data_IF_412779095264
#
_entry.id   IF_412779095264
#
_cell.length_a   1.000
_cell.length_b   1.000
_cell.length_c   1.000
_cell.angle_alpha   90.00
_cell.angle_beta   90.00
_cell.angle_gamma   90.00
#
_symmetry.space_group_name_H-M   'P 1'
#
loop_
_entity.id
_entity.type
_entity.pdbx_description
1 polymer ?
#
# COMPACT_ATOMS: atom_id res chain seq x y z
N UNK A 1 12.91 -47.40 -33.24
CA UNK A 1 12.89 -47.87 -33.89
C UNK A 1 13.72 -46.74 -34.77
N UNK A 2 14.80 -47.22 -35.26
CA UNK A 2 15.03 -46.50 -36.67
C UNK A 2 15.68 -45.20 -36.97
N UNK A 3 16.89 -44.37 -36.99
CA UNK A 3 17.90 -44.28 -38.08
C UNK A 3 17.98 -43.57 -38.87
N UNK A 4 18.98 -42.38 -38.82
CA UNK A 4 19.79 -42.14 -39.39
C UNK A 4 19.92 -41.54 -40.91
N UNK A 5 20.73 -40.54 -40.86
CA UNK A 5 21.47 -40.53 -41.98
C UNK A 5 22.02 -38.79 -42.01
N UNK A 6 23.26 -38.54 -41.77
CA UNK A 6 24.35 -38.30 -42.20
C UNK A 6 24.50 -37.60 -43.77
N UNK A 7 25.42 -36.40 -43.58
CA UNK A 7 26.52 -36.51 -44.41
C UNK A 7 26.30 -34.76 -45.46
N UNK A 8 27.07 -34.27 -46.14
CA UNK A 8 28.39 -34.02 -46.02
C UNK A 8 28.51 -32.68 -46.67
N UNK A 9 29.83 -32.14 -46.44
CA UNK A 9 31.15 -31.42 -46.98
C UNK A 9 30.89 -30.66 -48.40
N UNK A 10 31.02 -29.74 -48.63
CA UNK A 10 32.05 -29.13 -49.48
C UNK A 10 33.13 -28.01 -49.13
N UNK A 11 33.84 -27.78 -49.12
CA UNK A 11 35.22 -27.46 -48.99
C UNK A 11 35.23 -26.45 -50.44
N UNK A 12 34.95 -25.16 -50.70
CA UNK A 12 35.75 -24.43 -51.46
C UNK A 12 36.32 -23.13 -51.17
N UNK A 13 38.28 -23.19 -51.30
CA UNK A 13 38.87 -22.32 -50.65
C UNK A 13 39.37 -21.54 -52.06
N UNK A 14 39.95 -20.18 -51.61
CA UNK A 14 40.47 -19.44 -52.45
C UNK A 14 39.85 -18.05 -53.37
N UNK A 15 40.46 -17.42 -53.47
CA UNK A 15 41.66 -16.30 -53.27
C UNK A 15 41.85 -15.40 -52.78
N UNK A 16 43.16 -14.54 -52.40
CA UNK A 16 43.70 -13.66 -51.60
C UNK A 16 43.61 -12.77 -53.02
N UNK A 17 43.60 -11.38 -52.75
CA UNK A 17 44.42 -10.36 -52.86
C UNK A 17 44.46 -9.56 -51.83
N UNK A 18 46.01 -9.10 -51.92
CA UNK A 18 47.02 -8.11 -51.06
C UNK A 18 46.55 -6.35 -51.87
N UNK A 19 47.09 -5.77 -50.59
CA UNK A 19 47.66 -4.47 -50.23
C UNK A 19 46.03 -3.50 -50.28
N UNK A 20 46.03 -2.95 -48.80
CA UNK A 20 46.74 -1.95 -48.61
C UNK A 20 46.77 -1.50 -47.34
N UNK A 21 48.02 -1.78 -46.47
CA UNK A 21 47.73 -1.53 -45.00
C UNK A 21 47.77 0.69 -44.82
N UNK A 22 46.81 0.38 -44.14
CA UNK A 22 46.45 2.24 -43.84
C UNK A 22 46.31 1.32 -41.97
N UNK A 23 47.04 2.10 -41.49
CA UNK A 23 46.79 1.83 -39.80
C UNK A 23 45.55 2.45 -39.34
N UNK A 24 44.58 1.35 -39.08
CA UNK A 24 43.57 1.24 -38.22
C UNK A 24 44.23 1.59 -36.94
N UNK A 25 44.46 2.95 -36.47
CA UNK A 25 44.41 3.27 -34.86
C UNK A 25 43.63 2.63 -34.06
N UNK A 26 44.11 1.61 -33.09
CA UNK A 26 43.75 1.38 -32.04
C UNK A 26 42.71 2.36 -31.03
N UNK A 27 41.46 1.97 -31.64
CA UNK A 27 40.42 2.09 -30.38
C UNK A 27 40.51 0.99 -29.15
N UNK A 28 41.89 1.48 -28.64
CA UNK A 28 41.64 1.31 -27.02
C UNK A 28 39.78 1.18 -26.69
N UNK A 29 39.10 0.03 -26.78
CA UNK A 29 37.64 -0.16 -25.97
C UNK A 29 38.24 0.37 -24.46
N UNK A 30 39.04 1.51 -23.89
CA UNK A 30 38.27 2.37 -22.57
C UNK A 30 36.87 2.27 -22.83
N UNK A 31 36.41 0.40 -22.16
CA UNK A 31 35.33 0.51 -22.19
C UNK A 31 35.57 1.48 -20.07
N UNK A 32 35.13 2.32 -20.35
CA UNK A 32 35.26 3.14 -18.96
C UNK A 32 34.21 2.38 -18.21
N UNK A 33 34.89 1.18 -17.10
CA UNK A 33 33.86 1.19 -16.09
C UNK A 33 33.60 2.46 -16.00
N UNK A 34 32.33 2.52 -15.72
CA UNK A 34 31.35 3.01 -14.46
C UNK A 34 31.23 2.71 -13.87
N UNK A 35 31.70 2.27 -13.15
CA UNK A 35 31.89 2.47 -11.42
C UNK A 35 31.12 3.25 -11.41
N UNK A 36 29.53 2.75 -10.78
CA UNK A 36 28.28 3.54 -10.45
C UNK A 36 28.49 3.70 -8.99
N UNK A 37 29.26 4.57 -8.38
CA UNK A 37 29.73 4.65 -7.31
C UNK A 37 28.26 5.24 -6.76
N UNK A 38 27.70 4.82 -5.68
CA UNK A 38 26.65 5.41 -4.84
C UNK A 38 24.81 6.12 -5.41
N UNK A 39 24.98 5.83 -6.54
CA UNK A 39 23.92 6.09 -7.27
C UNK A 39 22.23 6.01 -7.12
N UNK A 40 22.95 4.31 -6.84
CA UNK A 40 21.42 4.10 -6.41
C UNK A 40 20.43 4.03 -4.99
N UNK A 41 19.92 3.91 -3.94
CA UNK A 41 19.57 2.96 -2.97
C UNK A 41 18.16 2.51 -2.47
N UNK A 42 17.74 2.02 -1.89
CA UNK A 42 16.39 1.79 -1.62
C UNK A 42 15.92 1.57 -0.51
N UNK A 43 14.71 1.77 -0.44
CA UNK A 43 13.59 1.67 1.13
C UNK A 43 12.92 0.47 0.74
N UNK A 44 12.62 0.21 2.25
CA UNK A 44 11.50 -0.95 2.46
C UNK A 44 10.21 0.07 3.39
N UNK A 45 9.40 0.37 2.34
CA UNK A 45 8.82 1.15 2.85
C UNK A 45 7.30 0.40 3.42
N UNK A 46 6.80 -0.62 3.32
CA UNK A 46 6.15 -1.09 4.31
C UNK A 46 6.64 -1.59 5.91
N UNK A 47 7.98 -1.23 6.00
CA UNK A 47 8.77 -1.21 7.16
C UNK A 47 9.19 -0.06 7.58
N UNK A 48 8.52 1.33 6.91
CA UNK A 48 8.65 2.29 6.85
C UNK A 48 7.28 2.99 7.59
N UNK A 49 6.39 2.45 6.92
CA UNK A 49 4.73 2.33 7.08
C UNK A 49 4.87 2.21 8.83
N UNK A 50 4.60 0.09 9.05
CA UNK A 50 4.75 0.08 9.72
C UNK A 50 5.51 0.56 11.39
N UNK A 51 6.48 1.38 11.10
CA UNK A 51 7.40 1.72 12.27
C UNK A 51 7.57 2.99 12.31
N UNK A 52 6.74 3.13 11.64
CA UNK A 52 6.09 5.71 11.61
C UNK A 52 4.87 5.37 13.05
N UNK A 53 5.48 6.55 13.59
CA UNK A 53 4.81 7.63 14.61
C UNK A 53 3.43 7.62 14.07
N UNK A 54 2.87 8.12 12.88
CA UNK A 54 2.04 8.37 12.43
C UNK A 54 1.10 7.52 12.32
N UNK A 55 1.75 6.20 11.93
CA UNK A 55 1.07 4.69 12.19
C UNK A 55 1.18 4.37 12.96
N UNK A 56 1.77 4.36 14.14
CA UNK A 56 1.82 4.01 15.60
C UNK A 56 0.53 5.15 16.40
N UNK A 57 0.23 6.20 16.13
CA UNK A 57 -0.53 6.78 16.69
C UNK A 57 -2.18 7.09 15.86
N UNK A 58 -2.14 7.44 14.64
CA UNK A 58 -2.94 7.39 13.49
C UNK A 58 -3.99 6.04 13.36
N UNK A 59 -2.79 5.68 12.85
CA UNK A 59 -3.08 4.21 11.73
C UNK A 59 -3.79 3.42 12.52
N UNK A 60 -3.31 2.98 14.00
CA UNK A 60 -3.87 2.34 15.06
C UNK A 60 -5.53 2.81 15.17
N UNK A 61 -5.09 3.87 15.55
CA UNK A 61 -6.63 4.68 16.18
C UNK A 61 -7.66 4.24 15.27
N UNK A 62 -7.38 4.61 14.15
CA UNK A 62 -8.24 4.23 12.50
C UNK A 62 -8.64 2.81 12.50
N UNK A 63 -7.75 2.10 12.70
CA UNK A 63 -7.88 0.48 12.56
C UNK A 63 -9.07 0.17 14.00
N UNK A 64 -8.39 0.51 15.33
CA UNK A 64 -9.16 0.10 15.82
C UNK A 64 -11.08 0.87 16.04
N UNK A 65 -10.77 1.76 15.66
CA UNK A 65 -12.26 2.78 14.92
C UNK A 65 -13.36 1.73 14.22
N UNK A 66 -12.51 1.27 12.95
CA UNK A 66 -13.12 0.41 12.14
C UNK A 66 -13.50 -0.61 12.45
N UNK A 67 -12.88 -1.05 13.45
CA UNK A 67 -13.07 -2.82 14.18
C UNK A 67 -14.13 -2.64 15.43
N UNK A 68 -14.36 -1.60 16.01
CA UNK A 68 -15.16 -1.00 16.44
C UNK A 68 -16.58 -0.86 16.12
N UNK A 69 -16.52 0.09 15.24
CA UNK A 69 -17.79 0.44 14.16
C UNK A 69 -18.28 -1.15 13.68
N UNK A 70 -17.67 -1.71 13.28
CA UNK A 70 -17.77 -3.26 12.81
C UNK A 70 -18.57 -4.35 13.78
N UNK A 71 -17.82 -4.25 15.01
CA UNK A 71 -18.69 -4.71 15.83
C UNK A 71 -19.94 -4.40 16.73
N UNK A 72 -19.86 -3.41 16.36
CA UNK A 72 -21.20 -2.32 16.86
C UNK A 72 -22.37 -2.28 15.92
N UNK A 73 -21.95 -2.62 15.02
CA UNK A 73 -22.82 -3.33 13.44
C UNK A 73 -23.38 -4.65 13.92
N UNK A 74 -22.34 -5.45 13.51
CA UNK A 74 -23.14 -6.88 13.80
C UNK A 74 -23.67 -7.20 14.69
N UNK A 75 -23.46 -6.54 16.13
CA UNK A 75 -24.11 -6.69 17.72
C UNK A 75 -26.05 -6.01 17.29
N UNK A 76 -25.86 -4.81 16.60
CA UNK A 76 -27.06 -4.15 16.20
C UNK A 76 -27.91 -5.07 15.44
N UNK A 77 -27.40 -5.99 14.48
CA UNK A 77 -27.81 -6.48 13.46
C UNK A 77 -28.76 -8.10 13.92
N UNK A 78 -27.95 -8.54 14.74
CA UNK A 78 -27.82 -9.52 15.58
C UNK A 78 -28.86 -9.25 17.42
N UNK A 79 -29.30 -8.23 17.52
CA UNK A 79 -30.30 -7.55 18.39
C UNK A 79 -31.34 -7.54 17.72
N UNK A 80 -31.37 -6.77 15.88
CA UNK A 80 -32.48 -6.70 15.31
C UNK A 80 -33.37 -8.17 15.26
N UNK A 81 -32.36 -9.51 14.80
CA UNK A 81 -32.98 -10.28 14.57
C UNK A 81 -33.33 -11.07 15.42
N UNK A 82 -33.01 -11.24 16.50
CA UNK A 82 -33.18 -11.15 18.12
C UNK A 82 -34.99 -10.57 18.44
N UNK A 83 -34.75 -9.76 17.67
CA UNK A 83 -36.04 -9.21 18.80
C UNK A 83 -37.32 -9.72 17.15
N UNK A 84 -36.35 -9.36 16.31
CA UNK A 84 -38.15 -10.23 15.17
C UNK A 84 -38.04 -11.81 15.37
N UNK A 85 -37.81 -12.32 15.82
CA UNK A 85 -37.46 -14.01 15.69
C UNK A 85 -38.20 -14.07 17.72
N UNK A 86 -38.24 -13.36 18.61
CA UNK A 86 -39.25 -13.06 20.20
C UNK A 86 -40.90 -12.40 19.41
N UNK A 87 -40.95 -11.52 18.48
CA UNK A 87 -42.53 -10.58 18.04
C UNK A 87 -43.25 -12.12 17.42
N UNK A 88 -42.43 -12.64 16.29
CA UNK A 88 -42.93 -14.14 15.61
C UNK A 88 -43.16 -15.11 16.51
N UNK A 89 -42.61 -15.71 17.57
CA UNK A 89 -42.93 -16.44 18.77
C UNK A 89 -43.84 -16.22 19.68
N UNK A 90 -43.72 -14.69 20.41
CA UNK A 90 -45.33 -14.37 20.70
C UNK A 90 -46.33 -14.29 20.23
N UNK A 91 -46.25 -13.48 18.85
CA UNK A 91 -47.46 -14.28 17.96
C UNK A 91 -47.93 -15.80 18.13
N UNK A 92 -46.91 -16.01 17.59
CA UNK A 92 -47.42 -17.91 17.53
C UNK A 92 -48.32 -18.20 18.65
N UNK A 93 -47.77 -17.85 19.69
CA UNK A 93 -48.24 -18.30 21.32
C UNK A 93 -49.67 -17.68 21.57
N UNK A 94 -50.01 -16.64 20.75
CA UNK A 94 -50.77 -16.02 21.26
C UNK A 94 -51.05 -14.53 22.47
N UNK A 95 -49.26 -14.54 22.39
CA UNK A 95 -49.60 -13.58 23.38
C UNK A 95 -49.33 -12.37 23.29
N UNK A 96 -49.52 -11.95 21.99
CA UNK A 96 -49.76 -10.40 22.02
C UNK A 96 -51.00 -10.72 20.70
N UNK A 97 -51.92 -9.37 20.54
CA UNK A 97 -52.72 -9.11 19.41
C UNK A 97 -52.27 -9.27 18.23
N UNK A 98 -53.19 -9.41 17.65
CA UNK A 98 -52.55 -8.76 15.85
C UNK A 98 -52.54 -7.54 15.68
N UNK A 99 -52.72 -6.93 16.19
CA UNK A 99 -52.76 -4.71 15.60
C UNK A 99 -51.50 -4.73 16.64
N UNK A 100 -50.57 -5.26 17.76
CA UNK A 100 -49.63 -5.06 18.11
C UNK A 100 -48.48 -5.69 17.51
N UNK A 101 -48.69 -6.92 17.03
CA UNK A 101 -47.70 -7.60 16.27
C UNK A 101 -47.31 -6.84 14.89
N UNK A 102 -48.44 -5.98 14.07
CA UNK A 102 -48.07 -5.63 13.25
C UNK A 102 -47.30 -3.98 13.44
N UNK A 103 -47.96 -3.23 14.75
CA UNK A 103 -47.30 -2.32 15.05
C UNK A 103 -45.82 -2.74 15.13
N UNK A 104 -45.36 -3.29 15.84
CA UNK A 104 -43.93 -3.78 16.60
C UNK A 104 -42.92 -4.29 15.19
N UNK A 105 -43.74 -4.91 13.89
CA UNK A 105 -42.81 -5.19 12.80
C UNK A 105 -42.96 -4.27 11.94
N UNK A 106 -43.64 -3.48 12.17
CA UNK A 106 -43.33 -1.80 11.59
C UNK A 106 -42.41 -0.87 12.23
N UNK A 107 -42.39 -0.72 13.51
CA UNK A 107 -40.82 -0.38 14.05
C UNK A 107 -39.69 -1.00 13.89
N UNK A 108 -39.57 -2.47 13.85
CA UNK A 108 -38.63 -3.15 13.72
C UNK A 108 -37.90 -2.78 12.24
N UNK A 109 -38.94 -2.64 11.02
CA UNK A 109 -38.49 -2.38 10.14
C UNK A 109 -38.28 -0.97 9.70
N UNK A 110 -38.66 -0.06 10.28
CA UNK A 110 -37.86 1.17 10.59
C UNK A 110 -36.28 1.16 11.15
N UNK A 111 -36.30 0.49 12.08
CA UNK A 111 -35.24 0.66 12.86
C UNK A 111 -33.95 -0.47 11.93
N UNK A 112 -34.56 -1.21 11.14
CA UNK A 112 -33.42 -1.51 10.34
C UNK A 112 -33.37 -1.07 8.97
N UNK A 113 -33.69 -0.05 8.71
CA UNK A 113 -33.62 1.18 7.54
C UNK A 113 -32.75 2.14 7.97
N UNK A 114 -33.32 2.19 9.05
CA UNK A 114 -32.35 3.70 9.74
C UNK A 114 -31.14 2.58 10.23
N UNK A 115 -30.94 1.64 10.33
CA UNK A 115 -29.52 0.99 10.85
C UNK A 115 -28.75 0.59 9.43
N UNK A 116 -29.20 0.56 8.30
CA UNK A 116 -28.73 0.29 7.12
C UNK A 116 -27.98 1.84 6.67
N UNK A 117 -28.95 2.44 6.82
CA UNK A 117 -28.61 4.28 6.60
C UNK A 117 -27.40 4.33 7.48
N UNK A 118 -27.29 4.22 8.69
CA UNK A 118 -26.17 4.61 9.62
C UNK A 118 -24.72 3.42 9.08
N UNK A 119 -25.32 2.35 9.12
CA UNK A 119 -23.86 1.85 8.51
C UNK A 119 -23.26 2.23 7.28
N UNK A 120 -24.01 2.65 6.18
CA UNK A 120 -23.50 2.51 4.95
C UNK A 120 -22.76 4.52 5.38
N UNK A 121 -23.54 5.46 6.12
CA UNK A 121 -22.98 6.51 6.65
C UNK A 121 -21.75 6.33 6.87
N UNK A 122 -21.44 5.88 8.45
CA UNK A 122 -20.47 5.37 9.35
C UNK A 122 -19.34 4.81 8.37
N UNK A 123 -19.65 3.77 7.38
CA UNK A 123 -18.45 2.92 6.50
C UNK A 123 -18.03 4.16 5.70
N UNK A 124 -18.60 5.07 4.80
CA UNK A 124 -18.25 5.47 3.70
C UNK A 124 -17.09 6.78 4.80
N UNK A 125 -17.47 7.72 6.12
CA UNK A 125 -16.51 8.08 6.84
C UNK A 125 -15.63 7.56 7.11
N UNK A 126 -15.28 6.27 7.72
CA UNK A 126 -14.08 5.51 7.99
C UNK A 126 -13.35 5.17 6.42
N UNK A 127 -14.03 5.11 5.45
CA UNK A 127 -13.69 4.89 3.83
C UNK A 127 -12.71 6.13 3.27
N UNK A 128 -13.12 7.81 3.79
CA UNK A 128 -12.84 8.31 3.53
C UNK A 128 -11.49 9.39 4.57
N UNK A 129 -12.23 8.92 5.89
CA UNK A 129 -10.80 8.79 6.85
C UNK A 129 -9.56 7.77 6.30
N UNK A 130 -9.86 6.34 6.18
CA UNK A 130 -8.72 5.68 5.82
C UNK A 130 -7.99 6.14 4.60
N UNK A 131 -8.87 6.32 3.49
CA UNK A 131 -7.68 7.46 2.19
C UNK A 131 -7.23 8.78 2.76
N UNK A 132 -7.60 9.35 3.75
CA UNK A 132 -6.79 10.82 3.62
C UNK A 132 -5.53 10.22 4.62
N UNK A 133 -5.52 9.05 5.55
CA UNK A 133 -4.44 8.64 6.16
C UNK A 133 -3.39 8.43 5.22
N UNK A 134 -4.02 7.45 4.38
CA UNK A 134 -2.98 6.85 3.28
C UNK A 134 -2.01 7.40 2.47
N UNK A 135 -3.27 8.68 1.99
CA UNK A 135 -2.43 10.02 1.73
C UNK A 135 -1.33 10.58 2.07
N UNK A 136 -1.52 11.22 3.24
CA UNK A 136 -0.91 11.53 4.00
C UNK A 136 0.35 10.76 4.47
N UNK A 137 0.10 9.67 4.81
CA UNK A 137 1.54 8.91 4.68
C UNK A 137 1.95 8.58 3.52
N UNK A 138 1.84 8.36 2.44
CA UNK A 138 2.62 8.52 1.20
C UNK A 138 3.26 9.82 0.80
N UNK A 139 2.42 10.98 1.21
CA UNK A 139 3.19 12.31 1.54
C UNK A 139 4.08 12.19 2.19
N UNK A 140 3.90 12.05 3.59
CA UNK A 140 5.39 11.96 4.34
C UNK A 140 6.55 11.27 3.68
N UNK A 141 6.26 10.06 3.37
CA UNK A 141 7.34 9.10 2.41
C UNK A 141 8.05 10.05 1.32
N UNK A 142 6.86 10.88 0.57
CA UNK A 142 7.54 11.03 -0.64
C UNK A 142 8.33 12.58 -0.40
N UNK A 143 8.14 13.55 0.60
CA UNK A 143 8.41 14.42 1.18
C UNK A 143 10.04 14.04 1.93
N UNK A 144 10.08 13.20 2.72
CA UNK A 144 11.29 12.52 3.43
C UNK A 144 12.18 12.14 2.58
N UNK A 145 11.77 11.29 1.40
CA UNK A 145 13.00 10.97 -0.04
C UNK A 145 13.48 12.41 -0.35
N UNK A 146 12.96 12.81 -0.61
CA UNK A 146 13.09 14.42 -1.51
C UNK A 146 13.98 15.49 -0.73
N UNK A 147 13.64 15.15 0.61
CA UNK A 147 14.96 16.09 1.83
C UNK A 147 15.67 15.27 1.84
N UNK A 148 15.98 13.76 2.20
CA UNK A 148 17.30 12.89 2.25
C UNK A 148 17.91 13.23 0.99
N UNK A 149 17.57 13.36 -0.23
CA UNK A 149 18.19 13.21 -1.10
C UNK A 149 18.01 15.03 -2.63
N UNK A 150 18.14 15.93 -1.28
CA UNK A 150 18.37 17.16 -1.71
C UNK A 150 19.49 17.72 -2.00
N UNK A 151 20.91 17.25 -2.02
CA UNK A 151 21.72 16.88 -2.51
C UNK A 151 22.03 16.15 -3.84
N UNK A 152 21.01 15.49 -4.25
CA UNK A 152 20.49 14.62 -5.67
C UNK A 152 21.72 13.50 -5.56
N UNK A 153 22.38 12.89 -4.09
CA UNK A 153 23.14 12.09 -4.11
C UNK A 153 23.07 10.49 -4.75
N UNK A 154 21.22 10.27 -4.56
CA UNK A 154 20.87 9.12 -5.50
C UNK A 154 19.87 9.83 -6.60
N UNK A 155 20.20 9.06 -7.52
CA UNK A 155 19.86 8.97 -9.08
C UNK A 155 19.01 8.64 -8.94
N UNK A 156 18.43 7.25 -8.24
CA UNK A 156 17.19 6.50 -8.33
C UNK A 156 17.03 5.87 -6.84
N UNK A 157 16.47 5.72 -6.74
CA UNK A 157 15.51 5.33 -5.30
C UNK A 157 14.21 4.44 -5.34
N UNK A 158 14.57 2.81 -5.40
CA UNK A 158 13.74 2.12 -5.67
C UNK A 158 12.99 1.35 -3.95
N UNK A 159 11.85 1.14 -4.50
CA UNK A 159 10.88 0.16 -3.02
C UNK A 159 11.70 -1.46 -2.97
N UNK A 160 12.32 -1.73 -1.85
CA UNK A 160 13.04 -2.82 -1.61
C UNK A 160 11.86 -4.16 -1.97
N UNK A 161 10.44 -4.38 -2.20
CA UNK A 161 10.08 -5.14 -2.80
C UNK A 161 9.75 -5.88 -4.53
N UNK A 162 10.55 -4.43 -4.90
CA UNK A 162 10.83 -4.81 -6.35
C UNK A 162 12.14 -5.09 -6.49
N UNK A 163 12.89 -5.49 -5.87
CA UNK A 163 14.49 -5.91 -5.92
C UNK A 163 14.41 -7.49 -5.42
N UNK A 164 15.21 -8.08 -6.67
CA UNK A 164 15.53 -9.86 -5.92
C UNK A 164 16.76 -9.54 -5.34
N UNK A 165 17.73 -8.74 -5.31
CA UNK A 165 18.75 -8.81 -4.29
C UNK A 165 19.28 -6.94 -4.60
N UNK A 166 20.07 -7.20 -3.22
CA UNK A 166 21.00 -5.40 -3.37
C UNK A 166 22.04 -5.50 -1.78
N UNK A 167 22.47 -4.59 -1.82
CA UNK A 167 23.76 -4.50 -0.93
C UNK A 167 23.31 -4.08 0.00
N UNK A 168 23.52 -4.36 1.49
CA UNK A 168 22.76 -3.19 2.35
C UNK A 168 23.27 -1.83 2.51
N UNK A 169 24.43 -1.17 1.96
CA UNK A 169 24.80 -0.67 2.08
C UNK A 169 23.78 0.73 1.19
N UNK A 170 23.15 -0.04 0.27
CA UNK A 170 22.41 1.01 -0.45
C UNK A 170 21.04 0.93 0.26
N UNK A 171 20.70 1.08 1.30
CA UNK A 171 19.48 0.80 2.17
C UNK A 171 19.11 2.09 2.97
N UNK A 172 18.50 2.59 2.41
CA UNK A 172 18.39 3.94 3.22
C UNK A 172 16.91 3.88 4.26
N UNK A 173 16.44 2.38 4.48
CA UNK A 173 15.12 2.84 5.40
C UNK A 173 15.13 3.45 6.53
N UNK A 174 16.06 3.30 7.16
CA UNK A 174 16.15 3.78 8.72
C UNK A 174 16.42 5.47 8.39
N UNK A 175 17.22 5.81 7.60
CA UNK A 175 16.98 7.34 7.63
C UNK A 175 15.56 7.72 6.41
N UNK A 176 14.92 7.08 6.17
CA UNK A 176 13.55 7.50 5.54
C UNK A 176 12.84 7.69 6.84
N UNK A 177 12.71 6.63 7.93
CA UNK A 177 12.02 6.20 8.94
C UNK A 177 12.17 7.55 9.46
N UNK A 178 13.29 7.82 10.32
CA UNK A 178 13.94 9.17 10.63
C UNK A 178 13.59 10.42 10.52
N UNK A 179 13.22 10.71 9.46
CA UNK A 179 12.75 11.66 8.34
C UNK A 179 11.23 11.78 8.40
N UNK A 180 10.66 10.64 8.24
CA UNK A 180 9.47 10.73 8.10
C UNK A 180 8.70 11.05 9.37
N UNK A 181 9.58 10.53 10.65
CA UNK A 181 9.06 10.75 12.28
C UNK A 181 8.94 12.46 12.15
N UNK A 182 10.05 12.69 11.94
CA UNK A 182 10.58 14.15 12.30
C UNK A 182 9.70 15.23 11.40
N UNK A 183 9.14 14.55 10.27
CA UNK A 183 8.08 15.26 9.58
C UNK A 183 6.79 15.41 10.26
N UNK A 184 6.39 14.17 10.37
CA UNK A 184 5.13 13.92 10.85
C UNK A 184 5.45 14.98 12.40
N UNK A 185 6.04 15.21 13.23
CA UNK A 185 6.39 15.59 14.10
C UNK A 185 5.87 17.41 14.17
N UNK A 186 6.96 17.97 12.99
CA UNK A 186 6.46 19.37 12.27
C UNK A 186 5.16 19.44 12.21
N UNK A 187 4.68 18.94 11.15
CA UNK A 187 3.29 18.94 11.13
C UNK A 187 2.11 18.83 12.19
N UNK A 188 2.55 18.13 13.00
CA UNK A 188 1.43 17.84 14.14
C UNK A 188 1.68 19.28 14.87
N UNK A 189 2.63 20.13 14.96
CA UNK A 189 2.86 21.10 15.79
C UNK A 189 2.90 22.34 15.01
N UNK A 190 2.95 21.98 13.45
CA UNK A 190 2.23 23.39 12.76
C UNK A 190 0.17 23.50 12.74
N UNK A 191 0.07 22.08 13.02
CA UNK A 191 -1.32 22.26 13.21
C UNK A 191 -2.04 22.18 14.92
N UNK A 192 -1.47 22.03 15.57
CA UNK A 192 -1.61 23.07 16.88
C UNK A 192 -1.59 23.70 17.34
N UNK A 193 -0.68 24.97 16.28
CA UNK A 193 -0.48 26.73 16.17
C UNK A 193 -1.84 27.10 15.62
N UNK A 194 -2.43 26.42 14.48
CA UNK A 194 -3.50 27.18 13.66
C UNK A 194 -5.06 26.57 14.29
N UNK A 195 -4.90 25.81 15.37
CA UNK A 195 -6.28 25.77 15.90
C UNK A 195 -5.89 26.32 17.51
N UNK A 196 -5.33 26.86 17.58
CA UNK A 196 -5.38 28.05 18.75
C UNK A 196 -5.84 29.72 18.08
N UNK A 197 -5.57 30.21 17.08
CA UNK A 197 -6.28 31.28 16.48
C UNK A 197 -7.58 31.20 16.29
#
# INVERSE_FOLDING_TARGET
MKRIFIAACAFLAFVGCKENAKSVENVENNATEVVAEGNLAFVNVDYVFAESEIFKSEGIALRDKTEKAQQKWAKKEQNLQNEMQQLAEKYQKGLITTRNAQEKEQELQKRAASMQTSMQKEGKELEEESFVFQNRMNDLLMRAIQELNADKRYKMVMQSSALLDADESLDITDAVLAKVNELYAADKATAATESKE
#
